data_IF_165809635763
#
_entry.id   IF_165809635763
#
_cell.length_a   1.000
_cell.length_b   1.000
_cell.length_c   1.000
_cell.angle_alpha   90.00
_cell.angle_beta   90.00
_cell.angle_gamma   90.00
#
_symmetry.space_group_name_H-M   'P 1'
#
loop_
_entity.id
_entity.type
_entity.pdbx_description
1 polymer ?
#
# COMPACT_ATOMS: atom_id res chain seq x y z
N UNK A 1 -14.07 13.02 -18.80
CA UNK A 1 -13.05 12.60 -18.35
C UNK A 1 -12.37 13.95 -17.46
N UNK A 2 -11.61 14.65 -18.70
CA UNK A 2 -10.23 15.90 -18.65
C UNK A 2 -10.59 16.94 -18.27
N UNK A 3 -11.99 16.99 -17.63
CA UNK A 3 -12.69 18.21 -16.92
C UNK A 3 -12.93 17.71 -15.19
N UNK A 4 -12.17 17.21 -14.61
CA UNK A 4 -12.32 16.59 -13.44
C UNK A 4 -11.04 17.56 -13.07
N UNK A 5 -11.15 17.98 -12.07
CA UNK A 5 -10.01 18.85 -11.61
C UNK A 5 -9.55 18.06 -10.21
N UNK A 6 -8.73 16.62 -10.58
CA UNK A 6 -7.59 15.99 -9.95
C UNK A 6 -6.28 16.28 -9.77
N UNK A 7 -6.19 17.58 -8.72
CA UNK A 7 -4.75 17.44 -8.49
C UNK A 7 -3.96 17.28 -7.78
N UNK A 8 -2.71 16.87 -6.93
CA UNK A 8 -1.72 16.33 -6.83
C UNK A 8 -2.20 16.63 -4.94
N UNK A 9 -2.59 15.59 -4.06
CA UNK A 9 -3.13 15.94 -2.73
C UNK A 9 -4.26 15.42 -2.41
N UNK A 10 -4.63 15.35 -1.63
CA UNK A 10 -5.96 15.35 -0.91
C UNK A 10 -6.90 16.31 -1.92
N UNK A 11 -8.09 15.64 -2.86
CA UNK A 11 -9.14 16.18 -3.48
C UNK A 11 -10.41 16.63 -2.32
N UNK A 12 -10.75 17.33 -2.46
CA UNK A 12 -11.71 18.17 -1.64
C UNK A 12 -13.10 17.51 -1.99
N UNK A 13 -13.47 17.20 -3.02
CA UNK A 13 -14.77 16.72 -3.72
C UNK A 13 -14.73 15.01 -3.36
N UNK A 14 -13.51 14.41 -3.48
CA UNK A 14 -13.59 13.31 -2.19
C UNK A 14 -13.88 13.38 -0.95
N UNK A 15 -13.12 14.33 -0.43
CA UNK A 15 -13.24 14.62 1.03
C UNK A 15 -15.01 14.39 1.48
N UNK A 16 -15.23 15.50 0.85
CA UNK A 16 -16.91 15.98 0.81
C UNK A 16 -17.84 14.57 0.70
N UNK A 17 -17.44 14.43 0.11
CA UNK A 17 -18.34 13.07 -0.32
C UNK A 17 -18.11 12.08 0.62
N UNK A 18 -16.79 11.73 1.37
CA UNK A 18 -16.60 10.24 2.23
C UNK A 18 -16.98 11.03 3.73
N UNK A 19 -17.15 12.09 3.99
CA UNK A 19 -17.72 13.31 4.78
C UNK A 19 -19.31 13.07 5.20
N UNK A 20 -19.77 13.02 3.62
CA UNK A 20 -21.52 12.41 3.46
C UNK A 20 -21.49 11.28 3.74
N UNK A 21 -21.55 10.60 3.54
CA UNK A 21 -21.51 8.98 3.14
C UNK A 21 -20.93 8.64 4.79
N UNK A 22 -20.12 9.10 5.73
CA UNK A 22 -19.62 9.11 6.99
C UNK A 22 -20.62 9.27 8.34
N UNK A 23 -21.19 10.26 7.77
CA UNK A 23 -22.64 11.14 8.20
C UNK A 23 -23.73 10.13 8.53
N UNK A 24 -23.77 9.23 7.61
CA UNK A 24 -24.91 7.96 7.76
C UNK A 24 -24.51 6.46 8.34
N UNK A 25 -23.40 6.48 8.58
CA UNK A 25 -23.10 5.51 8.70
C UNK A 25 -22.90 5.49 10.42
N UNK A 26 -22.85 3.74 10.55
CA UNK A 26 -22.73 3.39 12.21
C UNK A 26 -21.43 3.99 12.42
N UNK A 27 -21.75 4.25 14.28
CA UNK A 27 -19.35 3.93 14.37
C UNK A 27 -19.03 2.61 13.98
N UNK A 28 -19.44 1.62 13.92
CA UNK A 28 -18.58 0.10 13.49
C UNK A 28 -18.04 0.46 12.10
N UNK A 29 -19.30 1.27 11.27
CA UNK A 29 -18.96 0.81 9.87
C UNK A 29 -17.84 1.90 9.71
N UNK A 30 -17.54 3.01 10.17
CA UNK A 30 -16.74 3.93 9.92
C UNK A 30 -15.21 3.51 10.19
N UNK A 31 -14.86 2.57 11.01
CA UNK A 31 -13.66 1.77 11.05
C UNK A 31 -13.12 0.76 9.87
N UNK A 32 -12.43 1.80 9.01
CA UNK A 32 -10.93 1.57 8.43
C UNK A 32 -10.05 0.96 8.18
N UNK A 33 -9.21 1.31 7.32
CA UNK A 33 -7.45 1.04 7.11
C UNK A 33 -7.41 1.35 6.39
N UNK A 34 -6.03 2.44 6.64
CA UNK A 34 -5.51 3.46 5.28
C UNK A 34 -4.53 2.67 5.12
N UNK A 35 -4.22 2.68 4.37
CA UNK A 35 -3.58 2.04 3.13
C UNK A 35 -2.79 2.82 2.14
N UNK A 36 -1.24 2.65 1.99
CA UNK A 36 -1.02 3.52 0.71
C UNK A 36 0.51 2.78 0.48
N UNK A 37 0.58 3.08 -0.92
CA UNK A 37 1.95 2.61 -1.35
C UNK A 37 2.38 3.42 -2.97
N UNK A 38 3.42 3.35 -3.36
CA UNK A 38 4.14 3.49 -4.22
C UNK A 38 4.37 3.08 -5.49
N UNK A 39 3.36 3.61 -7.10
CA UNK A 39 3.75 3.14 -8.10
C UNK A 39 4.85 3.91 -8.91
N UNK A 40 5.88 3.10 -9.37
CA UNK A 40 6.68 3.51 -10.37
C UNK A 40 5.96 3.79 -11.94
N UNK A 41 6.54 4.97 -12.33
CA UNK A 41 5.96 5.34 -13.86
C UNK A 41 7.22 6.04 -14.46
N UNK A 42 6.75 6.20 -16.09
CA UNK A 42 7.59 6.39 -16.63
C UNK A 42 8.22 7.87 -16.29
N UNK A 43 9.75 8.39 -16.57
CA UNK A 43 10.00 9.87 -16.25
C UNK A 43 9.98 10.34 -17.58
N UNK A 44 8.90 10.90 -17.69
CA UNK A 44 8.87 12.38 -18.70
C UNK A 44 8.68 13.53 -18.17
N UNK A 45 8.73 14.54 -18.59
CA UNK A 45 8.20 16.26 -18.78
C UNK A 45 7.25 15.82 -20.04
N UNK A 46 5.74 15.88 -19.80
CA UNK A 46 4.79 16.54 -20.37
C UNK A 46 4.36 17.83 -20.34
N UNK A 47 3.93 18.31 -21.58
CA UNK A 47 3.61 19.69 -21.15
C UNK A 47 1.72 20.08 -21.24
N UNK A 48 1.04 20.07 -20.24
CA UNK A 48 -0.56 20.04 -20.89
C UNK A 48 -1.20 21.45 -21.01
N UNK A 49 -1.64 21.35 -22.80
CA UNK A 49 -1.43 22.67 -23.68
C UNK A 49 -2.89 23.19 -22.79
N UNK A 50 -3.79 22.48 -22.01
CA UNK A 50 -4.91 22.94 -22.28
C UNK A 50 -4.89 23.65 -20.05
N UNK A 51 -3.99 23.30 -19.92
CA UNK A 51 -3.37 23.74 -18.24
C UNK A 51 -2.76 24.72 -18.15
N UNK A 52 -1.73 24.98 -19.57
CA UNK A 52 -0.62 25.74 -19.41
C UNK A 52 0.19 25.32 -18.31
N UNK A 53 0.25 24.17 -18.03
CA UNK A 53 1.40 23.22 -17.43
C UNK A 53 2.45 22.45 -17.49
N UNK A 54 3.71 22.55 -17.11
CA UNK A 54 4.91 21.38 -17.40
C UNK A 54 3.71 20.79 -16.16
N UNK A 55 3.31 19.19 -17.16
CA UNK A 55 3.25 18.18 -15.90
C UNK A 55 4.61 17.35 -16.27
N UNK A 56 5.40 17.70 -15.04
CA UNK A 56 6.77 16.35 -14.43
C UNK A 56 6.72 17.12 -13.33
N UNK A 57 7.66 16.25 -12.60
CA UNK A 57 8.12 15.96 -10.99
C UNK A 57 8.74 17.46 -10.24
N UNK A 58 8.16 18.15 -9.40
CA UNK A 58 8.76 18.74 -8.38
C UNK A 58 9.01 18.20 -7.20
N UNK A 59 10.06 17.16 -6.76
CA UNK A 59 9.73 16.42 -5.89
C UNK A 59 10.48 17.44 -4.66
N UNK A 60 9.62 17.25 -3.30
CA UNK A 60 10.50 18.33 -2.46
C UNK A 60 10.57 17.06 -1.14
N UNK A 61 9.32 15.89 -1.39
CA UNK A 61 9.80 14.45 -0.63
C UNK A 61 8.80 13.74 -0.76
N UNK A 62 9.24 12.35 -0.57
CA UNK A 62 8.29 11.19 -1.13
C UNK A 62 8.35 9.77 -0.32
N UNK A 63 7.25 9.18 0.24
CA UNK A 63 7.11 8.00 1.19
C UNK A 63 5.95 6.89 0.93
N UNK A 64 5.76 6.15 0.62
CA UNK A 64 5.57 4.45 1.17
C UNK A 64 6.20 3.19 0.83
N UNK A 65 6.27 1.99 1.43
CA UNK A 65 7.05 0.44 1.78
C UNK A 65 7.57 0.22 2.98
N UNK A 66 8.23 -0.90 2.85
CA UNK A 66 9.36 -1.13 3.91
C UNK A 66 11.05 -0.45 3.96
N UNK A 67 11.22 0.14 2.97
CA UNK A 67 11.87 1.24 2.77
C UNK A 67 12.38 2.06 4.08
N UNK A 68 13.29 2.91 4.00
CA UNK A 68 13.90 3.73 4.72
C UNK A 68 13.18 4.39 5.11
N UNK A 69 12.30 5.61 3.94
CA UNK A 69 11.06 6.55 4.15
C UNK A 69 10.05 6.70 4.93
N UNK A 70 10.05 4.95 5.13
CA UNK A 70 8.24 4.61 5.55
C UNK A 70 8.26 4.31 6.97
N UNK A 71 9.01 3.80 7.14
CA UNK A 71 9.95 3.34 8.25
C UNK A 71 10.57 4.74 9.15
N UNK A 72 11.01 5.41 8.92
CA UNK A 72 10.92 6.90 8.92
C UNK A 72 9.75 7.92 9.39
N UNK A 73 9.25 7.56 8.69
CA UNK A 73 7.52 8.54 8.54
C UNK A 73 7.10 7.92 9.93
N UNK A 74 6.76 6.54 10.14
CA UNK A 74 6.21 5.57 11.06
C UNK A 74 6.95 6.05 12.33
N UNK A 75 8.05 6.35 12.76
CA UNK A 75 8.98 6.54 13.84
C UNK A 75 8.59 7.75 13.97
N UNK A 76 8.56 8.91 13.11
CA UNK A 76 8.40 10.22 13.39
C UNK A 76 7.11 10.59 14.05
N UNK A 77 5.90 9.98 13.52
CA UNK A 77 4.66 10.06 13.88
C UNK A 77 4.42 9.23 15.71
N UNK A 78 5.23 8.35 15.79
CA UNK A 78 5.34 7.91 17.02
C UNK A 78 6.06 8.27 18.41
N UNK A 79 6.98 8.65 17.59
CA UNK A 79 8.10 9.94 18.52
C UNK A 79 7.15 11.24 18.90
N UNK A 80 6.24 11.67 17.80
CA UNK A 80 5.57 13.04 18.25
C UNK A 80 4.26 12.02 18.92
N UNK A 81 3.58 11.62 19.20
CA UNK A 81 3.03 11.21 19.99
C UNK A 81 3.52 10.72 21.71
N UNK A 82 4.81 9.73 21.45
CA UNK A 82 4.99 9.26 22.69
C UNK A 82 5.45 10.47 23.52
N UNK A 83 5.80 11.78 22.47
CA UNK A 83 6.39 13.11 23.15
C UNK A 83 5.34 13.78 23.95
N UNK A 84 3.86 13.70 23.55
CA UNK A 84 3.09 13.66 23.87
C UNK A 84 2.35 13.19 25.20
N UNK A 85 2.52 12.01 25.33
CA UNK A 85 2.13 10.70 26.03
C UNK A 85 3.31 11.24 27.14
N UNK A 86 4.48 11.34 27.10
CA UNK A 86 5.49 11.54 28.03
C UNK A 86 4.68 13.09 29.03
N UNK A 87 4.40 13.94 28.40
CA UNK A 87 4.22 15.01 28.68
C UNK A 87 2.71 14.91 29.92
N UNK A 88 1.88 13.99 29.33
CA UNK A 88 0.60 13.53 30.11
C UNK A 88 0.76 12.64 31.00
N UNK A 89 1.85 11.96 31.21
CA UNK A 89 2.78 10.48 31.93
C UNK A 89 1.75 9.23 31.76
N UNK A 90 1.69 9.23 30.33
CA UNK A 90 0.78 8.15 29.75
C UNK A 90 1.94 7.01 29.18
N UNK A 91 1.52 5.87 29.26
CA UNK A 91 2.89 4.98 28.55
C UNK A 91 3.20 5.35 27.18
N UNK A 92 4.22 4.85 26.69
CA UNK A 92 4.60 4.81 25.23
C UNK A 92 4.23 3.79 25.00
N UNK A 93 3.51 3.73 23.27
CA UNK A 93 2.85 2.89 22.65
C UNK A 93 3.23 2.61 20.98
N UNK A 94 3.28 1.45 20.31
CA UNK A 94 4.10 1.28 19.39
C UNK A 94 2.45 1.94 18.25
N UNK A 95 2.05 2.89 18.64
CA UNK A 95 1.03 3.44 17.84
C UNK A 95 0.84 4.60 18.22
N UNK A 96 0.41 5.51 17.24
CA UNK A 96 0.42 6.99 17.07
C UNK A 96 -0.41 7.83 16.86
N UNK A 97 -1.15 8.99 17.28
CA UNK A 97 -2.70 9.44 17.60
C UNK A 97 -2.79 10.54 16.26
N UNK A 98 -3.82 10.73 15.59
CA UNK A 98 -4.28 11.63 14.98
C UNK A 98 -5.28 12.07 15.31
N UNK A 99 -5.56 13.46 16.10
CA UNK A 99 -6.62 13.99 16.75
C UNK A 99 -6.66 13.39 17.93
N UNK A 100 -7.80 12.84 18.17
CA UNK A 100 -8.30 11.65 19.19
C UNK A 100 -8.26 9.95 19.25
N UNK A 101 -8.11 9.82 18.04
CA UNK A 101 -7.94 8.57 17.32
C UNK A 101 -6.18 8.48 17.48
N UNK A 102 -6.51 7.13 18.09
CA UNK A 102 -5.86 6.11 18.11
C UNK A 102 -5.08 5.32 17.17
N UNK A 103 -3.99 5.42 16.38
CA UNK A 103 -3.67 4.40 14.98
C UNK A 103 -2.18 3.49 15.68
N UNK A 104 -2.56 2.36 14.83
CA UNK A 104 -1.78 0.91 14.63
C UNK A 104 -0.72 1.02 13.29
N UNK A 105 0.53 1.45 13.51
CA UNK A 105 1.16 0.85 12.38
C UNK A 105 1.19 -0.65 11.93
N UNK A 106 1.35 -1.08 10.84
CA UNK A 106 1.45 -2.19 10.50
C UNK A 106 1.95 -2.52 8.80
N UNK A 107 3.06 -3.49 8.71
CA UNK A 107 3.65 -3.67 7.84
C UNK A 107 3.04 -4.79 7.16
N UNK A 108 3.17 -4.34 5.56
CA UNK A 108 2.70 -5.36 4.69
C UNK A 108 3.01 -6.93 4.99
N UNK A 109 1.99 -8.06 5.18
CA UNK A 109 2.51 -9.39 5.75
C UNK A 109 3.22 -10.39 4.32
N UNK A 110 2.53 -9.92 2.69
CA UNK A 110 3.38 -10.13 1.74
C UNK A 110 4.71 -9.78 1.82
N UNK A 111 4.79 -9.00 2.21
CA UNK A 111 6.19 -8.06 1.96
C UNK A 111 6.85 -8.69 3.31
N UNK A 112 6.44 -8.85 4.31
CA UNK A 112 6.98 -9.56 5.12
C UNK A 112 7.66 -11.08 4.97
N UNK A 113 6.78 -11.71 4.39
CA UNK A 113 7.86 -13.10 4.29
C UNK A 113 8.35 -13.02 3.06
N UNK A 114 8.02 -12.05 1.66
CA UNK A 114 9.44 -11.78 0.74
C UNK A 114 10.20 -11.45 1.15
N UNK A 115 10.41 -10.68 2.57
CA UNK A 115 11.59 -10.23 3.40
C UNK A 115 12.06 -11.51 3.83
N UNK A 116 11.29 -12.72 4.32
CA UNK A 116 12.24 -13.77 4.91
C UNK A 116 13.04 -14.63 3.98
N UNK A 117 12.42 -14.48 2.68
CA UNK A 117 12.83 -15.54 1.26
C UNK A 117 13.58 -14.67 0.99
N UNK A 118 14.49 -13.49 0.64
CA UNK A 118 14.95 -13.01 -0.04
C UNK A 118 16.51 -12.66 1.13
N UNK A 119 16.04 -12.98 2.51
CA UNK A 119 17.33 -12.80 3.65
C UNK A 119 17.93 -14.28 3.29
N UNK A 120 16.87 -15.22 3.42
CA UNK A 120 17.55 -16.69 3.11
C UNK A 120 17.89 -17.22 1.77
N UNK A 121 17.77 -16.43 0.51
CA UNK A 121 19.03 -16.29 -0.25
C UNK A 121 20.54 -16.13 -0.24
N UNK A 122 20.72 -15.03 0.68
CA UNK A 122 22.01 -14.71 1.04
C UNK A 122 22.77 -15.45 2.09
N UNK A 123 21.51 -15.48 3.49
CA UNK A 123 22.44 -15.47 4.55
C UNK A 123 21.12 -16.90 5.42
N UNK A 124 21.79 -17.52 6.11
CA UNK A 124 21.13 -18.71 6.89
C UNK A 124 20.36 -18.12 8.26
N UNK A 125 19.70 -18.65 8.76
CA UNK A 125 18.38 -18.25 9.45
C UNK A 125 18.74 -19.34 11.17
N UNK A 126 19.67 -18.66 12.32
CA UNK A 126 19.95 -19.28 13.30
C UNK A 126 18.66 -19.17 14.25
N UNK A 127 18.00 -20.06 14.33
CA UNK A 127 16.63 -20.24 15.44
C UNK A 127 16.92 -19.87 17.02
N UNK A 128 17.80 -20.12 17.44
CA UNK A 128 18.77 -19.71 18.86
C UNK A 128 20.42 -19.83 18.91
N UNK A 129 20.57 -19.32 20.16
CA UNK A 129 22.19 -19.22 20.28
C UNK A 129 22.59 -19.95 21.25
N UNK A 130 23.50 -20.73 21.51
CA UNK A 130 24.31 -21.52 22.98
C UNK A 130 25.40 -20.82 22.71
N UNK A 131 26.26 -19.71 24.20
CA UNK A 131 27.63 -19.04 23.92
C UNK A 131 27.66 -18.42 23.06
N UNK A 132 26.94 -17.89 22.54
CA UNK A 132 27.27 -16.86 21.32
C UNK A 132 26.66 -17.70 19.67
N UNK A 133 27.54 -19.23 20.06
CA UNK A 133 27.41 -19.86 18.79
C UNK A 133 26.23 -19.97 18.05
N UNK A 134 26.16 -20.20 16.91
CA UNK A 134 24.35 -19.89 16.20
C UNK A 134 24.45 -22.05 16.40
N UNK A 135 22.79 -22.02 17.01
CA UNK A 135 22.04 -23.36 16.62
C UNK A 135 21.12 -23.08 15.73
N UNK A 136 20.32 -24.61 15.45
CA UNK A 136 19.27 -24.91 14.69
C UNK A 136 18.90 -24.36 13.50
N UNK A 137 20.21 -23.89 12.72
CA UNK A 137 19.70 -23.29 11.88
C UNK A 137 19.24 -23.43 10.23
N UNK A 138 18.73 -22.79 9.76
CA UNK A 138 17.50 -23.50 8.56
C UNK A 138 18.31 -22.50 7.25
N UNK A 139 18.71 -22.59 6.53
CA UNK A 139 19.21 -22.34 5.01
C UNK A 139 18.52 -22.84 3.87
N UNK A 140 18.59 -21.82 2.93
CA UNK A 140 17.45 -21.81 1.58
C UNK A 140 18.23 -23.02 1.01
N UNK A 141 19.53 -24.09 0.99
CA UNK A 141 19.96 -24.98 0.23
C UNK A 141 19.05 -25.77 0.62
N UNK A 142 18.95 -26.20 1.64
CA UNK A 142 17.92 -27.28 2.74
C UNK A 142 16.22 -27.25 1.55
N UNK A 143 15.78 -26.36 1.76
CA UNK A 143 14.57 -25.83 1.10
C UNK A 143 14.99 -26.55 -0.65
N UNK A 144 15.64 -25.76 -1.39
CA UNK A 144 15.80 -26.28 -2.95
C UNK A 144 16.40 -27.67 -2.62
N UNK A 145 16.86 -28.28 -1.93
CA UNK A 145 17.27 -30.05 -1.93
C UNK A 145 16.07 -30.54 -1.07
N UNK A 146 14.98 -30.12 -0.63
CA UNK A 146 14.12 -30.91 -0.17
C UNK A 146 12.90 -30.62 -1.65
N UNK A 147 12.82 -29.78 -1.97
CA UNK A 147 11.84 -29.55 -3.26
C UNK A 147 12.34 -30.46 -4.18
N UNK A 148 13.96 -30.64 -4.43
CA UNK A 148 14.31 -31.48 -5.59
C UNK A 148 14.62 -33.09 -5.38
N UNK A 149 13.75 -33.55 -4.01
CA UNK A 149 13.86 -34.43 -3.68
C UNK A 149 15.29 -35.32 -3.32
N UNK A 150 16.03 -34.62 -2.62
CA UNK A 150 17.43 -34.49 -2.49
C UNK A 150 18.14 -34.92 -1.36
N UNK A 151 16.82 -34.96 -0.36
CA UNK A 151 17.05 -35.40 0.98
C UNK A 151 18.06 -35.76 1.92
N UNK A 152 18.30 -36.69 1.23
CA UNK A 152 20.22 -37.50 1.50
C UNK A 152 20.73 -36.63 1.83
N UNK A 153 20.82 -35.52 0.74
CA UNK A 153 22.38 -34.25 0.68
C UNK A 153 22.06 -33.58 1.46
N UNK A 154 21.18 -33.26 2.63
CA UNK A 154 21.11 -32.44 3.72
C UNK A 154 21.79 -32.88 5.56
N UNK A 155 22.13 -32.42 5.95
CA UNK A 155 22.63 -32.77 7.31
C UNK A 155 21.33 -32.23 7.91
N UNK A 156 21.05 -33.74 8.69
CA UNK A 156 19.40 -33.87 8.94
C UNK A 156 18.94 -33.11 10.33
N UNK A 157 19.98 -32.43 10.88
CA UNK A 157 19.81 -31.58 11.62
C UNK A 157 18.93 -29.87 10.83
N UNK A 158 19.66 -29.63 10.21
CA UNK A 158 19.88 -28.92 9.25
C UNK A 158 18.12 -28.51 8.79
N UNK A 159 18.22 -30.13 7.87
CA UNK A 159 16.71 -30.50 7.32
C UNK A 159 16.18 -29.77 8.23
N UNK A 160 15.50 -30.67 9.18
CA UNK A 160 14.93 -30.34 10.51
C UNK A 160 14.22 -28.97 10.80
N UNK A 161 15.69 -28.34 11.01
CA UNK A 161 15.75 -26.59 11.55
C UNK A 161 15.26 -25.91 10.45
N UNK A 162 15.27 -26.50 9.09
CA UNK A 162 14.54 -25.57 8.09
C UNK A 162 13.51 -25.84 7.71
N UNK A 163 12.76 -27.51 8.01
CA UNK A 163 11.34 -27.63 7.74
C UNK A 163 10.49 -26.94 8.49
N UNK A 164 10.80 -26.62 10.28
CA UNK A 164 10.22 -25.56 11.38
C UNK A 164 10.25 -24.66 10.88
N UNK A 165 11.34 -23.84 10.67
CA UNK A 165 11.56 -22.80 10.16
C UNK A 165 10.13 -21.88 9.21
N UNK A 166 9.83 -23.05 7.75
CA UNK A 166 9.15 -22.83 6.52
C UNK A 166 7.87 -22.79 7.30
N UNK A 167 7.56 -24.38 8.39
CA UNK A 167 6.38 -24.39 8.66
C UNK A 167 5.81 -23.22 9.61
N UNK A 168 7.03 -22.61 10.49
CA UNK A 168 6.82 -21.38 11.32
C UNK A 168 6.04 -20.07 11.01
N UNK A 169 7.02 -19.81 9.74
CA UNK A 169 6.64 -18.65 8.84
C UNK A 169 5.69 -19.19 8.05
N UNK A 170 5.06 -19.94 7.62
CA UNK A 170 3.50 -19.93 6.98
C UNK A 170 2.45 -20.12 8.09
N UNK A 171 2.88 -20.67 9.42
CA UNK A 171 1.36 -20.61 10.18
C UNK A 171 1.55 -18.88 10.51
N UNK A 172 2.61 -18.28 10.54
CA UNK A 172 2.27 -16.75 10.76
C UNK A 172 2.00 -16.78 9.93
N UNK A 173 2.44 -16.22 8.61
CA UNK A 173 1.56 -15.70 7.56
C UNK A 173 0.00 -16.17 7.26
N UNK A 174 -0.40 -17.45 7.61
CA UNK A 174 -1.88 -17.53 7.82
C UNK A 174 -2.39 -16.76 8.56
N UNK A 175 -1.60 -16.51 10.07
CA UNK A 175 -2.48 -15.91 11.17
C UNK A 175 -2.69 -14.44 11.17
N UNK A 176 -2.25 -13.66 10.27
CA UNK A 176 -2.05 -12.43 9.48
C UNK A 176 -2.68 -12.17 7.68
N UNK A 177 -3.18 -13.52 7.02
CA UNK A 177 -3.67 -13.39 5.87
C UNK A 177 -5.06 -13.90 5.78
N UNK A 178 -5.95 -14.34 6.85
CA UNK A 178 -6.96 -14.57 7.30
C UNK A 178 -8.15 -13.93 6.07
N UNK A 179 -8.90 -15.09 6.02
CA UNK A 179 -9.87 -14.55 4.61
C UNK A 179 -11.04 -14.91 5.34
N UNK A 180 -11.93 -16.28 4.59
CA UNK A 180 -13.34 -16.65 5.27
C UNK A 180 -12.31 -18.10 6.29
N UNK A 181 -13.44 -18.58 6.97
CA UNK A 181 -13.18 -20.08 7.85
C UNK A 181 -12.78 -20.78 6.85
N UNK A 182 -11.45 -21.29 7.41
CA UNK A 182 -10.50 -22.74 6.66
C UNK A 182 -10.43 -23.42 7.46
N UNK A 183 -10.05 -24.64 6.87
CA UNK A 183 -9.49 -25.96 7.63
C UNK A 183 -8.37 -25.73 8.84
N UNK A 184 -7.43 -24.49 8.62
CA UNK A 184 -6.26 -24.09 9.18
C UNK A 184 -7.01 -23.03 10.26
N UNK A 185 -6.78 -23.33 11.50
CA UNK A 185 -7.12 -23.03 12.24
C UNK A 185 -6.64 -21.00 12.15
N UNK A 186 -5.35 -21.11 12.27
CA UNK A 186 -4.74 -19.56 11.96
C UNK A 186 -5.22 -19.23 10.84
N UNK A 187 -5.73 -19.85 9.53
CA UNK A 187 -5.75 -19.28 8.32
C UNK A 187 -7.39 -18.33 8.44
N UNK A 188 -7.84 -18.70 9.66
CA UNK A 188 -9.58 -18.35 9.80
C UNK A 188 -9.21 -17.27 10.99
N UNK A 189 -10.78 -16.38 10.64
CA UNK A 189 -10.98 -15.06 11.16
C UNK A 189 -10.62 -14.80 12.51
N UNK A 190 -9.60 -13.98 13.19
CA UNK A 190 -9.60 -13.83 14.53
C UNK A 190 -10.77 -13.72 15.39
N UNK A 191 -10.97 -14.75 16.29
CA UNK A 191 -11.90 -14.15 17.41
C UNK A 191 -11.34 -13.82 18.79
N UNK A 192 -12.05 -14.03 20.12
CA UNK A 192 -12.13 -13.54 21.65
C UNK A 192 -11.13 -14.87 21.73
N UNK A 193 -11.53 -16.16 21.52
CA UNK A 193 -10.83 -17.23 21.73
C UNK A 193 -10.42 -18.52 20.98
N UNK A 194 -9.88 -17.40 20.12
CA UNK A 194 -9.09 -18.00 18.78
C UNK A 194 -7.49 -18.46 18.99
N UNK A 195 -7.09 -19.68 18.66
CA UNK A 195 -5.17 -19.74 18.32
C UNK A 195 -4.51 -18.80 18.35
N UNK A 196 -4.82 -17.33 17.85
CA UNK A 196 -4.22 -16.71 17.57
C UNK A 196 -3.14 -15.84 18.66
N UNK A 197 -4.48 -15.78 19.85
CA UNK A 197 -3.73 -14.98 20.60
C UNK A 197 -2.41 -15.49 21.92
N UNK A 198 -2.87 -17.03 21.72
CA UNK A 198 -1.80 -17.62 22.33
C UNK A 198 -0.49 -18.18 21.09
N UNK A 199 -0.67 -18.14 19.79
CA UNK A 199 0.40 -18.34 18.86
C UNK A 199 1.30 -17.18 18.32
N UNK A 200 0.28 -15.56 18.71
CA UNK A 200 0.81 -14.42 18.28
C UNK A 200 1.92 -14.49 19.60
N UNK A 201 1.29 -14.72 21.10
CA UNK A 201 2.16 -14.54 22.35
C UNK A 201 3.62 -15.41 21.94
N UNK A 202 3.45 -16.54 22.08
CA UNK A 202 4.63 -17.74 21.52
C UNK A 202 5.54 -16.85 20.07
N UNK A 203 4.90 -16.78 19.40
CA UNK A 203 5.53 -16.29 18.12
C UNK A 203 6.84 -15.07 18.60
N UNK A 204 6.52 -14.15 19.46
CA UNK A 204 6.79 -12.47 19.71
C UNK A 204 8.61 -13.13 20.86
N UNK A 205 8.10 -14.46 21.43
CA UNK A 205 9.28 -15.09 21.86
C UNK A 205 10.73 -15.89 21.14
N UNK A 206 10.01 -16.63 20.16
CA UNK A 206 10.60 -17.53 18.61
C UNK A 206 11.60 -16.25 18.14
N UNK A 207 10.44 -15.25 17.41
CA UNK A 207 11.47 -14.06 17.20
C UNK A 207 12.68 -13.57 17.67
N UNK A 208 12.14 -13.45 18.60
CA UNK A 208 12.97 -12.42 19.41
C UNK A 208 14.19 -13.39 19.69
N UNK A 209 14.48 -14.69 19.53
CA UNK A 209 15.97 -15.68 19.69
C UNK A 209 16.81 -15.66 18.24
N UNK A 210 15.48 -15.51 17.26
CA UNK A 210 16.18 -15.82 15.63
C UNK A 210 16.92 -15.02 14.99
N UNK A 211 17.86 -15.22 14.45
CA UNK A 211 18.99 -13.84 13.78
C UNK A 211 19.75 -14.33 12.44
N UNK A 212 19.61 -13.41 11.67
CA UNK A 212 20.16 -14.00 10.61
C UNK A 212 22.02 -14.20 10.89
N UNK A 213 22.36 -15.18 10.27
CA UNK A 213 23.99 -15.75 9.98
C UNK A 213 24.62 -15.57 8.93
N UNK A 214 25.78 -15.04 8.45
CA UNK A 214 26.53 -15.53 7.25
C UNK A 214 26.56 -16.94 6.91
N UNK A 215 26.75 -17.87 5.44
CA UNK A 215 27.09 -18.39 5.85
C UNK A 215 27.67 -19.33 5.66
N UNK A 216 28.75 -18.54 5.86
CA UNK A 216 30.44 -19.16 6.10
C UNK A 216 30.94 -18.82 7.67
N UNK A 217 31.26 -17.04 7.53
CA UNK A 217 31.39 -17.22 9.05
C UNK A 217 30.95 -17.22 10.29
N UNK A 218 29.58 -17.67 9.89
CA UNK A 218 28.50 -17.42 11.06
C UNK A 218 28.35 -16.44 11.90
N UNK A 219 28.61 -15.73 11.25
CA UNK A 219 28.46 -14.10 11.66
C UNK A 219 26.96 -13.54 12.14
N UNK A 220 26.62 -12.99 13.29
CA UNK A 220 25.14 -12.28 13.57
C UNK A 220 24.90 -11.48 12.01
N UNK A 221 24.11 -11.16 11.29
CA UNK A 221 23.83 -9.94 10.61
C UNK A 221 22.39 -8.98 11.01
N UNK A 222 22.35 -8.14 11.69
CA UNK A 222 21.26 -7.49 11.60
C UNK A 222 20.42 -7.00 10.41
N UNK A 223 18.92 -7.16 10.62
CA UNK A 223 18.57 -7.37 9.30
C UNK A 223 16.88 -6.46 9.99
N UNK A 224 16.47 -5.94 9.14
CA UNK A 224 14.82 -5.25 9.83
C UNK A 224 14.15 -6.27 9.66
N UNK A 225 14.04 -7.47 9.07
CA UNK A 225 13.05 -8.10 8.39
C UNK A 225 11.96 -8.87 9.77
N UNK A 226 13.17 -9.68 10.81
CA UNK A 226 12.21 -10.56 11.63
C UNK A 226 11.91 -9.05 12.98
N UNK A 227 12.32 -7.83 12.95
CA UNK A 227 11.94 -7.05 13.77
C UNK A 227 10.76 -6.24 13.47
N UNK A 228 10.66 -6.25 11.99
CA UNK A 228 9.29 -6.11 11.20
C UNK A 228 8.05 -6.69 11.68
N UNK A 229 8.30 -8.08 11.61
CA UNK A 229 7.37 -8.95 12.24
C UNK A 229 7.13 -8.96 13.48
N UNK A 230 8.00 -8.39 14.77
CA UNK A 230 7.68 -8.39 16.13
C UNK A 230 6.56 -7.40 15.93
N UNK A 231 6.90 -6.00 15.38
CA UNK A 231 6.05 -4.83 14.99
C UNK A 231 4.44 -5.48 14.60
N UNK A 232 4.63 -5.85 13.78
CA UNK A 232 3.43 -6.66 12.94
C UNK A 232 2.42 -7.35 13.73
N UNK A 233 3.25 -8.55 14.64
CA UNK A 233 2.81 -8.66 15.27
C UNK A 233 1.57 -8.15 16.71
N UNK A 234 2.71 -7.66 17.21
CA UNK A 234 2.18 -6.37 18.33
C UNK A 234 1.13 -5.64 17.92
N UNK A 235 0.80 -5.46 16.41
CA UNK A 235 0.10 -4.45 15.88
C UNK A 235 -1.16 -5.12 15.51
N UNK A 236 -1.15 -6.33 15.41
CA UNK A 236 -2.58 -7.34 15.25
C UNK A 236 -3.25 -7.39 16.48
N UNK A 237 -2.29 -7.63 17.64
CA UNK A 237 -2.85 -7.55 18.93
C UNK A 237 -3.78 -6.70 19.61
N UNK A 238 -3.08 -5.12 19.71
CA UNK A 238 -3.58 -4.38 19.67
C UNK A 238 -4.92 -4.07 18.50
N UNK A 239 -4.71 -4.06 17.20
CA UNK A 239 -5.80 -4.02 16.14
C UNK A 239 -6.82 -4.61 16.91
N UNK A 240 -6.81 -5.96 17.17
CA UNK A 240 -7.88 -7.11 17.46
C UNK A 240 -8.60 -6.03 18.82
N UNK A 241 -7.68 -6.09 20.10
CA UNK A 241 -8.26 -5.60 21.57
C UNK A 241 -8.79 -4.48 20.87
N UNK A 242 -8.58 -2.66 19.92
CA UNK A 242 -9.40 -1.66 19.43
C UNK A 242 -10.36 -2.51 19.04
N UNK A 243 -10.82 -3.26 17.72
CA UNK A 243 -11.55 -3.39 17.06
C UNK A 243 -13.01 -4.40 18.19
N UNK A 244 -12.41 -5.35 18.78
CA UNK A 244 -12.96 -6.34 19.40
C UNK A 244 -14.19 -5.05 21.08
N UNK A 245 -12.83 -4.94 22.00
CA UNK A 245 -13.26 -4.37 22.79
C UNK A 245 -13.97 -2.81 22.57
N UNK A 246 -13.50 -1.74 21.92
CA UNK A 246 -14.07 -0.18 21.70
C UNK A 246 -15.02 -0.48 20.67
N UNK A 247 -14.97 -1.24 19.73
CA UNK A 247 -16.29 -1.29 18.31
C UNK A 247 -17.11 -2.52 18.41
N UNK A 248 -16.85 -3.23 19.31
CA UNK A 248 -17.88 -4.41 19.18
C UNK A 248 -17.62 -5.49 18.06
N UNK A 249 -16.38 -5.71 17.46
CA UNK A 249 -16.16 -6.39 16.21
C UNK A 249 -15.83 -7.99 16.84
N UNK A 250 -16.91 -9.31 16.40
CA UNK A 250 -16.84 -10.78 17.02
C UNK A 250 -15.52 -11.26 16.26
N UNK A 251 -15.20 -10.76 14.96
CA UNK A 251 -14.44 -11.27 14.40
C UNK A 251 -13.44 -10.21 13.74
N UNK A 252 -12.22 -10.30 13.39
CA UNK A 252 -11.47 -9.75 12.77
C UNK A 252 -10.74 -10.72 11.54
N UNK A 253 -10.65 -10.12 10.30
CA UNK A 253 -10.64 -10.86 9.06
C UNK A 253 -9.06 -10.18 8.33
N UNK A 254 -8.02 -11.05 8.77
CA UNK A 254 -6.78 -10.09 8.92
C UNK A 254 -6.18 -10.02 7.29
N UNK A 255 -6.21 -10.77 6.27
CA UNK A 255 -6.58 -9.90 4.96
C UNK A 255 -6.65 -9.25 4.52
N UNK A 256 -7.63 -8.17 5.26
CA UNK A 256 -8.14 -7.02 5.06
C UNK A 256 -6.62 -5.69 5.48
N UNK A 257 -5.48 -6.24 6.43
CA UNK A 257 -4.32 -5.20 6.81
C UNK A 257 -3.48 -5.81 6.12
N UNK A 258 -3.88 -6.01 4.98
CA UNK A 258 -2.61 -5.73 3.70
C UNK A 258 -2.67 -5.02 2.75
N UNK A 259 -1.34 -4.53 1.67
CA UNK A 259 -1.55 -3.89 0.49
C UNK A 259 -2.09 -4.16 -0.82
N UNK A 260 -2.48 -6.34 -1.03
CA UNK A 260 -2.98 -6.29 -1.90
C UNK A 260 -4.06 -5.95 -3.16
N UNK A 261 -4.82 -4.87 -1.93
CA UNK A 261 -5.78 -3.95 -2.78
C UNK A 261 -5.43 -3.23 -3.65
N UNK A 262 -4.55 -2.26 -3.05
CA UNK A 262 -3.73 -1.08 -3.21
C UNK A 262 -2.60 -1.50 -4.53
N UNK A 263 -2.25 -2.85 -4.44
CA UNK A 263 -1.55 -3.24 -5.83
C UNK A 263 -2.09 -3.80 -6.71
N UNK A 264 -3.26 -4.19 -6.58
CA UNK A 264 -3.94 -4.59 -7.64
C UNK A 264 -4.78 -3.57 -8.21
N UNK A 265 -5.17 -2.37 -7.93
CA UNK A 265 -5.78 -1.31 -8.57
C UNK A 265 -4.08 -0.58 -9.08
N UNK A 266 -3.33 -0.84 -8.87
CA UNK A 266 -1.97 -0.12 -9.78
C UNK A 266 -1.64 -1.09 -10.71
N UNK A 267 -2.35 -2.66 -10.18
CA UNK A 267 -2.25 -3.71 -11.41
C UNK A 267 -3.59 -3.33 -12.40
N UNK A 268 -4.56 -2.76 -12.66
CA UNK A 268 -5.36 -2.33 -13.57
C UNK A 268 -5.14 -1.01 -14.32
N UNK A 269 -4.46 -0.03 -13.55
CA UNK A 269 -3.70 0.97 -13.82
C UNK A 269 -2.81 0.30 -15.44
N UNK A 270 -2.06 -0.26 -14.82
CA UNK A 270 -0.99 -0.72 -15.79
C UNK A 270 -1.74 -1.47 -17.23
N UNK A 271 -2.98 -2.29 -16.51
CA UNK A 271 -3.63 -3.49 -17.84
C UNK A 271 -4.71 -2.18 -18.15
N UNK A 272 -4.98 -1.32 -18.02
CA UNK A 272 -5.94 -0.13 -18.82
C UNK A 272 -5.16 0.65 -20.20
N UNK A 273 -5.99 0.36 -21.00
CA UNK A 273 -6.00 0.77 -22.84
C UNK A 273 -4.44 0.17 -23.18
N UNK A 274 -4.41 -1.28 -22.99
CA UNK A 274 -3.11 -2.04 -24.35
C UNK A 274 -2.32 -2.57 -23.31
N UNK A 275 -2.69 -2.59 -21.53
CA UNK A 275 -0.72 -3.22 -21.02
C UNK A 275 -0.37 -2.66 -20.95
N UNK A 276 -0.71 -1.01 -21.00
CA UNK A 276 0.94 -0.36 -20.35
C UNK A 276 1.58 -0.30 -19.03
N UNK A 277 2.47 -1.63 -19.02
CA UNK A 277 3.19 -1.68 -17.92
C UNK A 277 4.37 -0.44 -17.29
N UNK A 278 4.42 0.46 -18.27
CA UNK A 278 4.84 1.68 -17.39
C UNK A 278 4.51 3.32 -17.91
N UNK A 279 3.57 3.26 -17.46
CA UNK A 279 2.42 4.62 -17.88
C UNK A 279 2.68 6.10 -17.62
N UNK A 280 2.92 6.53 -18.62
CA UNK A 280 3.46 8.57 -18.51
C UNK A 280 2.71 8.90 -17.05
N UNK A 281 3.19 9.95 -16.81
CA UNK A 281 2.15 10.62 -15.57
C UNK A 281 0.60 11.06 -15.54
N UNK A 282 0.63 11.47 -17.03
CA UNK A 282 -0.72 12.04 -18.08
C UNK A 282 -1.75 10.56 -18.19
N UNK A 283 -1.21 9.48 -18.39
CA UNK A 283 -1.23 8.26 -18.89
C UNK A 283 -2.26 7.63 -17.41
N UNK A 284 -1.34 7.48 -16.63
CA UNK A 284 -1.50 6.94 -14.95
C UNK A 284 -2.91 7.68 -14.50
N UNK A 285 -2.64 9.84 -14.84
CA UNK A 285 -4.10 10.17 -14.01
C UNK A 285 -5.43 9.84 -15.18
N UNK A 286 -5.12 9.69 -16.21
CA UNK A 286 -6.67 9.69 -16.83
C UNK A 286 -6.87 8.02 -16.46
N UNK A 287 -6.04 7.32 -16.40
CA UNK A 287 -6.23 6.00 -16.11
C UNK A 287 -6.90 5.82 -14.60
N UNK A 288 -6.12 6.43 -14.12
CA UNK A 288 -6.60 6.85 -12.40
C UNK A 288 -8.18 7.54 -12.15
N UNK A 289 -8.49 8.28 -12.97
CA UNK A 289 -9.64 8.85 -12.82
C UNK A 289 -10.63 7.84 -13.19
N UNK A 290 -10.64 7.61 -14.38
CA UNK A 290 -11.74 6.37 -15.26
C UNK A 290 -11.64 5.36 -14.20
N UNK A 291 -10.81 4.33 -13.54
CA UNK A 291 -11.34 3.61 -12.46
C UNK A 291 -11.82 3.92 -11.17
N UNK A 292 -11.21 5.00 -10.82
CA UNK A 292 -11.88 5.85 -10.22
C UNK A 292 -13.36 5.92 -10.25
N UNK A 293 -13.96 6.60 -11.39
CA UNK A 293 -15.36 6.21 -11.84
C UNK A 293 -15.72 5.09 -12.12
N UNK A 294 -15.24 4.49 -12.18
CA UNK A 294 -16.11 3.44 -12.51
C UNK A 294 -16.57 2.52 -11.23
N UNK A 295 -15.17 2.09 -10.48
CA UNK A 295 -15.50 2.36 -9.30
C UNK A 295 -16.97 2.37 -8.01
N UNK A 296 -16.77 3.85 -8.26
CA UNK A 296 -17.86 4.36 -7.73
C UNK A 296 -19.82 4.59 -8.25
N UNK A 297 -19.15 4.40 -9.49
CA UNK A 297 -20.55 3.69 -9.94
C UNK A 297 -21.20 2.18 -9.97
N UNK A 298 -20.52 1.41 -9.76
CA UNK A 298 -20.44 0.39 -9.39
C UNK A 298 -21.04 0.30 -7.78
N UNK A 299 -20.30 0.65 -6.57
CA UNK A 299 -20.95 1.22 -5.67
C UNK A 299 -21.92 1.58 -5.38
N UNK A 300 -22.33 2.53 -6.47
CA UNK A 300 -23.92 3.05 -6.36
C UNK A 300 -25.08 1.88 -6.48
N UNK A 301 -25.05 0.80 -7.16
CA UNK A 301 -25.34 0.36 -7.83
C UNK A 301 -25.78 -1.19 -6.74
N UNK A 302 -25.07 -1.86 -6.16
CA UNK A 302 -24.70 -3.05 -5.57
C UNK A 302 -26.02 -2.13 -3.90
N UNK A 303 -25.63 -1.33 -3.77
CA UNK A 303 -26.38 -0.96 -2.63
C UNK A 303 -28.20 -1.64 -3.10
N UNK A 304 -28.89 -2.64 -3.25
CA UNK A 304 -29.97 -3.13 -3.60
C UNK A 304 -30.95 -3.29 -2.45
N UNK A 305 -31.99 -2.56 -1.99
CA UNK A 305 -33.23 -2.73 -1.14
C UNK A 305 -33.55 -1.70 0.01
N UNK A 306 -32.69 -0.76 0.07
CA UNK A 306 -33.31 0.80 1.01
C UNK A 306 -33.11 2.04 -0.20
N UNK A 307 -34.26 2.52 -0.62
CA UNK A 307 -34.30 3.49 -1.37
C UNK A 307 -33.48 4.14 -2.23
N UNK A 308 -33.86 4.06 -3.77
CA UNK A 308 -32.74 4.28 -4.87
C UNK A 308 -32.14 5.90 -3.72
N UNK A 309 -30.54 5.61 -4.00
CA UNK A 309 -29.77 6.64 -3.47
C UNK A 309 -29.95 7.66 -4.77
N UNK A 310 -30.39 8.22 -4.86
CA UNK A 310 -30.77 9.37 -5.65
C UNK A 310 -29.02 9.64 -6.51
N UNK A 311 -28.22 9.06 -7.87
CA UNK A 311 -27.64 9.51 -8.59
C UNK A 311 -26.36 9.80 -7.54
N UNK A 312 -25.68 8.42 -7.20
CA UNK A 312 -24.10 9.05 -5.32
C UNK A 312 -23.94 10.56 -6.11
N UNK A 313 -24.21 11.45 -5.31
CA UNK A 313 -24.08 13.37 -4.90
C UNK A 313 -22.73 13.64 -5.26
N UNK A 314 -21.53 12.12 -5.72
CA UNK A 314 -20.33 12.80 -6.55
C UNK A 314 -20.16 12.60 -8.14
N UNK A 315 -21.48 11.11 -8.42
CA UNK A 315 -21.15 11.30 -9.86
C UNK A 315 -22.64 12.49 -10.26
N UNK A 316 -23.65 12.67 -9.35
CA UNK A 316 -24.46 13.83 -9.77
C UNK A 316 -23.22 15.10 -9.77
N UNK A 317 -22.46 15.82 -8.37
CA UNK A 317 -21.28 16.95 -8.73
C UNK A 317 -20.90 16.84 -10.19
N UNK A 318 -19.72 15.34 -9.94
CA UNK A 318 -19.36 15.17 -11.39
C UNK A 318 -19.86 15.54 -12.68
N UNK A 319 -21.40 14.66 -12.96
CA UNK A 319 -22.42 14.96 -13.78
C UNK A 319 -22.66 16.64 -14.02
N UNK A 320 -23.15 17.33 -13.03
CA UNK A 320 -23.14 18.68 -13.39
C UNK A 320 -22.09 19.57 -13.39
N UNK A 321 -21.24 18.88 -13.26
CA UNK A 321 -19.52 19.84 -13.78
C UNK A 321 -19.44 19.55 -15.05
N UNK A 322 -20.16 18.52 -15.68
CA UNK A 322 -19.80 17.89 -16.90
C UNK A 322 -20.99 19.33 -17.58
N UNK A 323 -21.96 18.97 -16.95
CA UNK A 323 -23.70 19.80 -17.77
C UNK A 323 -23.22 21.24 -17.71
N UNK A 324 -22.98 21.83 -16.72
CA UNK A 324 -22.94 23.53 -16.08
C UNK A 324 -21.82 24.30 -17.28
N UNK A 325 -21.15 23.54 -18.05
CA UNK A 325 -19.98 24.70 -18.88
C UNK A 325 -21.06 24.50 -20.45
N UNK A 326 -21.64 23.54 -20.81
CA UNK A 326 -22.62 23.29 -21.83
C UNK A 326 -23.58 24.32 -22.35
N UNK A 327 -24.37 24.96 -21.21
CA UNK A 327 -25.09 26.26 -21.28
C UNK A 327 -24.24 27.75 -21.05
N UNK A 328 -23.06 27.54 -21.18
CA UNK A 328 -22.11 28.62 -21.71
C UNK A 328 -21.55 29.29 -22.53
N UNK A 329 -22.28 28.19 -23.62
CA UNK A 329 -21.88 28.39 -25.08
C UNK A 329 -22.44 29.42 -26.10
N UNK A 330 -23.33 29.78 -25.36
CA UNK A 330 -24.67 29.90 -26.06
C UNK A 330 -24.32 31.75 -25.76
N UNK A 331 -23.88 32.76 -26.40
CA UNK A 331 -24.12 34.28 -26.70
C UNK A 331 -22.61 34.87 -27.36
N UNK A 332 -22.16 34.41 -28.57
CA UNK A 332 -21.48 35.64 -29.19
C UNK A 332 -21.90 35.53 -30.85
N UNK A 333 -22.92 36.60 -30.83
CA UNK A 333 -23.51 36.95 -31.73
C UNK A 333 -22.14 37.39 -33.05
N UNK A 334 -21.79 36.76 -34.27
CA UNK A 334 -21.24 37.09 -34.99
C UNK A 334 -21.58 37.93 -35.97
N UNK A 335 -21.83 39.64 -36.11
CA UNK A 335 -22.13 40.87 -36.68
C UNK A 335 -20.76 40.44 -37.92
N UNK A 336 -20.96 40.14 -38.60
CA UNK A 336 -20.99 40.00 -40.54
C UNK A 336 -20.47 41.89 -40.80
N UNK A 337 -19.10 41.77 -40.33
CA UNK A 337 -18.39 43.02 -41.36
C UNK A 337 -17.29 42.71 -42.01
N UNK A 338 -17.27 43.04 -43.30
CA UNK A 338 -16.35 42.43 -44.14
C UNK A 338 -15.21 43.48 -43.68
N UNK A 339 -14.05 42.84 -43.79
CA UNK A 339 -12.86 43.19 -44.89
C UNK A 339 -11.65 42.19 -45.21
N UNK A 340 -11.10 42.47 -46.42
CA UNK A 340 -10.48 41.50 -47.08
C UNK A 340 -9.20 42.38 -47.08
N UNK A 341 -7.93 41.55 -46.92
CA UNK A 341 -6.64 42.04 -47.34
C UNK A 341 -5.57 41.01 -47.05
N UNK A 342 -4.73 40.79 -47.91
CA UNK A 342 -3.61 39.72 -48.17
C UNK A 342 -2.45 39.94 -47.32
N UNK A 343 -1.64 38.74 -47.10
CA UNK A 343 -0.54 38.62 -46.45
C UNK A 343 0.64 39.62 -47.54
N UNK A 344 1.76 40.24 -46.56
CA UNK A 344 3.43 40.20 -47.36
C UNK A 344 4.36 40.03 -45.92
N UNK A 345 5.53 39.38 -46.64
CA UNK A 345 6.51 38.75 -45.90
C UNK A 345 7.77 39.66 -45.85
N UNK A 346 8.70 38.81 -45.17
CA UNK A 346 10.23 39.25 -44.77
C UNK A 346 10.40 39.42 -43.26
N UNK A 347 11.25 39.33 -42.76
CA UNK A 347 12.63 38.41 -42.72
C UNK A 347 13.11 37.20 -41.96
N UNK A 348 13.89 36.24 -41.98
CA UNK A 348 15.24 36.11 -42.27
C UNK A 348 16.05 36.27 -41.36
N UNK A 349 17.44 35.11 -40.74
CA UNK A 349 18.07 35.16 -40.33
C UNK A 349 18.59 33.61 -39.76
N UNK A 350 19.06 32.62 -40.75
CA UNK A 350 20.40 31.96 -41.10
C UNK A 350 21.26 31.46 -40.15
N UNK A 351 21.36 30.25 -39.67
CA UNK A 351 22.18 29.74 -39.69
C UNK A 351 23.25 28.68 -40.52
N UNK A 352 23.78 28.51 -41.04
CA UNK A 352 24.29 27.55 -42.68
C UNK A 352 25.42 26.47 -42.04
N UNK A 353 24.89 25.03 -41.71
CA UNK A 353 26.11 24.20 -42.04
C UNK A 353 27.26 23.95 -41.29
N UNK A 354 27.62 22.62 -40.95
CA UNK A 354 27.89 21.75 -42.32
C UNK A 354 28.14 20.05 -41.68
N UNK A 355 27.15 19.81 -42.25
CA UNK A 355 28.24 17.71 -42.18
C UNK A 355 29.32 17.68 -42.45
N UNK A 356 29.50 16.65 -42.25
CA UNK A 356 31.18 15.80 -43.10
C UNK A 356 30.60 14.25 -42.95
N UNK A 357 30.73 13.67 -44.41
CA UNK A 357 30.65 12.37 -44.78
C UNK A 357 32.03 11.57 -45.09
N UNK A 358 32.28 10.50 -44.50
CA UNK A 358 32.97 9.32 -44.93
C UNK A 358 32.86 8.20 -44.43
#
# INVERSE_FOLDING_TARGET
LQKIPLSPGLNPMILEHLENMASQMSIRDKVCILMWDEVSIQYNVAYDIRRDIICGFHIVAIVCDQRSSNVAAINQLLWQTDRKRNLEKRTQGQTFEVGNIEIVPLYDPPHLIKGIRNNLLTKDLAKDFENNIPKNIASWISVVLMEDGKELAIDAEEGIATAETVNFFNDLFDSVNSSEVNDNILGSPVKEDSAHHTFWTNTKHVLRKMRYVDKITRESKIVPSLRNWLITIDGFQKLWKIVNLKYGFNHLKTRYCNQDPIENFFGQIRSHAVRNINPTLSQFQDSFVTLLLSNMKSISIASGNCEVVKDSFMLFSLKKYLEHDVTNIEAYDIDDSNDIDEPHELFSSTVIREESSI
#
